data_IF_155054017174
#
_entry.id   IF_155054017174
#
_cell.length_a   1.000
_cell.length_b   1.000
_cell.length_c   1.000
_cell.angle_alpha   90.00
_cell.angle_beta   90.00
_cell.angle_gamma   90.00
#
_symmetry.space_group_name_H-M   'P 1'
#
loop_
_entity.id
_entity.type
_entity.pdbx_description
1 polymer ?
#
# COMPACT_ATOMS: atom_id res chain seq x y z
N UNK A 1 -1.95 -9.67 7.79
CA UNK A 1 -3.69 -9.32 7.69
C UNK A 1 -3.56 -8.18 6.77
N UNK A 2 -3.89 -7.63 5.68
CA UNK A 2 -3.72 -5.91 5.45
C UNK A 2 -5.07 -5.48 5.99
N UNK A 3 -4.75 -4.67 6.64
CA UNK A 3 -5.86 -3.68 7.55
C UNK A 3 -6.14 -2.59 6.60
N UNK A 4 -6.82 -1.10 6.89
CA UNK A 4 -6.93 -0.28 6.82
C UNK A 4 -5.64 0.74 7.44
N UNK A 5 -4.77 1.47 7.24
CA UNK A 5 -3.41 1.66 8.11
C UNK A 5 -2.31 1.00 7.94
N UNK A 6 -2.41 -0.38 7.03
CA UNK A 6 -1.28 -1.19 6.62
C UNK A 6 -0.03 -0.26 5.89
N UNK A 7 1.13 -0.46 5.68
CA UNK A 7 1.65 0.27 4.73
C UNK A 7 2.05 -1.17 3.96
N UNK A 8 1.54 -0.74 2.53
CA UNK A 8 2.15 -2.32 0.94
C UNK A 8 2.65 -1.61 0.07
N UNK A 9 3.19 -2.59 -0.51
CA UNK A 9 4.06 -2.50 -1.83
C UNK A 9 3.04 -3.14 -2.78
N UNK A 10 2.95 -2.73 -4.29
CA UNK A 10 2.94 -3.23 -5.13
C UNK A 10 3.80 -4.20 -5.55
N UNK A 11 3.46 -5.16 -5.99
CA UNK A 11 4.29 -6.30 -6.33
C UNK A 11 3.81 -6.99 -7.92
N UNK A 12 2.93 -6.48 -8.65
CA UNK A 12 2.61 -6.51 -10.14
C UNK A 12 3.69 -6.05 -10.60
N UNK A 13 4.44 -6.48 -11.40
CA UNK A 13 5.38 -6.10 -12.04
C UNK A 13 4.88 -5.45 -13.27
N UNK A 14 3.58 -5.84 -14.05
CA UNK A 14 2.94 -5.35 -15.14
C UNK A 14 2.16 -3.95 -15.07
N UNK A 15 2.25 -3.30 -13.42
CA UNK A 15 1.51 -2.41 -13.24
C UNK A 15 2.41 -1.01 -12.97
N UNK A 16 2.00 -0.08 -13.50
CA UNK A 16 2.78 1.35 -13.26
C UNK A 16 3.14 2.00 -11.97
N UNK A 17 2.31 1.21 -10.63
CA UNK A 17 2.95 1.30 -9.66
C UNK A 17 3.68 0.44 -9.28
N UNK A 18 4.57 -0.65 -9.87
CA UNK A 18 5.35 -1.47 -9.32
C UNK A 18 6.45 -0.72 -8.70
N UNK A 19 6.57 -1.72 -7.32
CA UNK A 19 7.62 -1.47 -6.76
C UNK A 19 7.28 -0.03 -5.50
N UNK A 20 6.05 0.50 -5.90
CA UNK A 20 5.96 2.00 -4.83
C UNK A 20 4.57 1.33 -3.80
N UNK A 21 5.19 2.08 -2.54
CA UNK A 21 4.50 1.99 -1.44
C UNK A 21 3.57 2.95 -1.08
N UNK A 22 2.57 2.49 -0.48
CA UNK A 22 1.36 3.33 0.06
C UNK A 22 1.10 2.94 1.41
N UNK A 23 -0.22 3.60 1.95
CA UNK A 23 -1.29 3.39 3.14
C UNK A 23 -2.40 2.61 2.65
N UNK A 24 -2.59 1.66 3.42
CA UNK A 24 -4.21 0.93 2.88
C UNK A 24 -5.09 2.15 3.30
N UNK A 25 -5.87 2.67 2.98
CA UNK A 25 -7.06 3.26 3.17
C UNK A 25 -8.26 2.57 3.55
N UNK A 26 -8.65 1.68 2.80
CA UNK A 26 -9.81 0.47 3.05
C UNK A 26 -10.05 -0.52 2.35
N UNK A 27 -10.75 -1.38 2.35
CA UNK A 27 -11.15 -3.08 1.98
C UNK A 27 -12.19 -3.26 1.83
N UNK A 28 -12.50 -3.69 0.47
CA UNK A 28 -14.14 -4.06 0.29
C UNK A 28 -13.70 -5.41 -0.89
N UNK A 29 -14.64 -6.35 -0.77
CA UNK A 29 -14.50 -7.09 -1.64
C UNK A 29 -13.79 -8.22 -2.32
N UNK A 30 -12.27 -8.10 -1.52
CA UNK A 30 -11.22 -8.46 -1.71
C UNK A 30 -10.37 -7.57 -2.61
N UNK A 31 -10.58 -6.65 -2.65
CA UNK A 31 -9.76 -5.07 -3.25
C UNK A 31 -9.55 -4.17 -2.23
N UNK A 32 -8.07 -3.68 -1.79
CA UNK A 32 -7.60 -2.76 -1.28
C UNK A 32 -6.99 -1.58 -1.99
N UNK A 33 -7.60 -0.52 -1.76
CA UNK A 33 -7.63 1.13 -2.16
C UNK A 33 -6.18 1.24 -0.96
N UNK A 34 -5.56 2.14 -1.68
CA UNK A 34 -3.91 2.19 -1.18
C UNK A 34 -3.29 3.64 -1.69
N UNK A 35 -3.48 4.56 -0.99
CA UNK A 35 -3.25 6.08 -0.86
C UNK A 35 -1.60 5.99 -1.26
N UNK A 36 -1.08 6.27 -2.36
CA UNK A 36 0.30 6.99 -2.57
C UNK A 36 0.22 9.10 -1.99
N UNK A 37 0.99 9.31 -1.74
CA UNK A 37 1.54 10.24 -1.63
C UNK A 37 3.21 10.65 -1.74
N UNK A 38 3.41 11.95 -2.58
CA UNK A 38 4.52 12.00 -2.84
C UNK A 38 4.71 13.86 -3.04
N UNK A 39 5.28 15.05 -2.01
CA UNK A 39 5.06 16.42 -2.16
C UNK A 39 3.38 16.87 -2.23
N UNK A 40 2.95 17.57 -3.14
CA UNK A 40 1.68 18.22 -3.32
C UNK A 40 0.53 17.04 -3.85
N UNK A 41 1.18 16.07 -4.25
CA UNK A 41 0.41 14.93 -5.05
C UNK A 41 -0.28 13.87 -3.88
N UNK A 42 -1.43 13.64 -4.29
CA UNK A 42 -1.65 12.00 -3.64
C UNK A 42 -2.82 11.65 -4.83
N UNK A 43 -3.04 10.18 -4.77
CA UNK A 43 -3.70 9.30 -5.56
C UNK A 43 -3.77 8.27 -5.13
N UNK A 44 -5.08 7.96 -4.92
CA UNK A 44 -6.23 6.54 -4.68
C UNK A 44 -6.35 5.41 -5.53
N UNK A 45 -5.35 4.80 -5.27
CA UNK A 45 -5.30 3.61 -6.46
C UNK A 45 -5.89 2.58 -5.79
N UNK A 46 -6.98 1.00 -6.55
CA UNK A 46 -7.16 -0.15 -5.85
C UNK A 46 -6.54 -1.46 -6.30
N UNK A 47 -5.97 -2.11 -5.68
CA UNK A 47 -5.49 -3.12 -5.90
C UNK A 47 -6.18 -4.60 -5.29
N UNK A 48 -6.17 -5.57 -6.31
CA UNK A 48 -6.34 -6.92 -6.04
C UNK A 48 -5.13 -7.52 -4.51
N UNK A 49 -5.88 -7.54 -4.00
CA UNK A 49 -4.78 -8.18 -2.64
C UNK A 49 -3.37 -9.11 -3.10
N UNK A 50 -4.06 -9.40 -4.27
CA UNK A 50 -2.20 -10.59 -4.89
C UNK A 50 -1.56 -10.02 -5.45
N UNK A 51 -1.80 -8.25 -5.38
CA UNK A 51 -1.02 -7.39 -6.32
C UNK A 51 -0.16 -6.71 -5.13
N UNK A 52 -0.12 -6.80 -4.05
CA UNK A 52 0.20 -6.27 -2.70
C UNK A 52 1.02 -7.23 -1.97
N UNK A 53 2.04 -6.43 -1.57
CA UNK A 53 2.80 -7.30 -0.08
C UNK A 53 2.75 -6.29 0.92
N UNK A 54 2.58 -6.23 2.06
CA UNK A 54 3.05 -6.23 3.61
C UNK A 54 4.32 -5.87 3.45
N UNK A 55 5.11 -3.75 3.88
CA UNK A 55 5.81 -4.12 4.31
C UNK A 55 6.03 -3.90 5.33
N UNK A 56 7.02 -4.78 5.97
CA UNK A 56 7.22 -4.69 7.09
C UNK A 56 7.67 -3.24 8.14
N UNK A 57 7.53 -2.49 8.66
CA UNK A 57 7.45 -1.46 9.40
C UNK A 57 8.69 -1.98 10.73
N UNK A 58 9.97 -1.48 10.46
CA UNK A 58 10.73 -1.75 11.87
C UNK A 58 10.73 -0.78 12.22
N UNK A 59 9.96 -0.84 14.22
CA UNK A 59 9.68 0.24 14.97
C UNK A 59 11.43 0.36 15.57
N UNK A 60 11.37 1.63 14.93
CA UNK A 60 12.52 2.61 15.56
C UNK A 60 12.18 2.18 17.19
N UNK A 61 13.19 1.77 18.41
CA UNK A 61 13.23 1.33 19.35
C UNK A 61 13.40 3.13 19.89
N UNK A 62 12.35 3.48 20.72
CA UNK A 62 12.00 4.81 21.66
C UNK A 62 13.38 5.08 22.42
N UNK A 63 14.37 5.88 22.11
CA UNK A 63 15.38 6.06 22.70
C UNK A 63 14.81 6.88 24.17
#
# INVERSE_FOLDING_TARGET
>A
MILPGSAVRVTNVDDTYYGFQGLVQRVSDGKVAVLFEGGNWDKLITFRMSEIAIVETKKKAAK
#
